data_IF_763246310762
#
_entry.id   IF_763246310762
#
_cell.length_a   1.000
_cell.length_b   1.000
_cell.length_c   1.000
_cell.angle_alpha   90.00
_cell.angle_beta   90.00
_cell.angle_gamma   90.00
#
_symmetry.space_group_name_H-M   'P 1'
#
loop_
_entity.id
_entity.type
_entity.pdbx_description
1 polymer ?
#
# COMPACT_ATOMS: atom_id res chain seq x y z
N UNK A 1 3.52 13.44 -10.91
CA UNK A 1 3.48 12.76 -9.92
C UNK A 1 2.83 12.76 -8.89
N UNK A 2 2.23 11.18 -8.69
CA UNK A 2 0.98 10.93 -7.53
C UNK A 2 1.30 10.64 -5.89
N UNK A 3 2.16 10.25 -5.89
CA UNK A 3 2.96 10.02 -4.55
C UNK A 3 3.24 11.02 -4.12
N UNK A 4 2.83 10.96 -2.45
CA UNK A 4 3.06 11.91 -1.61
C UNK A 4 3.74 11.14 -0.03
N UNK A 5 4.90 11.82 -0.27
CA UNK A 5 5.49 11.65 1.10
C UNK A 5 6.00 13.09 1.94
N UNK A 6 5.08 13.01 2.82
CA UNK A 6 5.24 14.09 3.92
C UNK A 6 6.76 14.09 4.86
N UNK A 7 6.89 13.06 5.23
CA UNK A 7 8.18 12.49 5.97
C UNK A 7 9.78 12.98 5.35
N UNK A 8 10.25 13.59 5.97
CA UNK A 8 11.88 13.84 6.00
C UNK A 8 12.88 12.89 6.65
N UNK A 9 14.29 12.46 6.13
CA UNK A 9 15.21 12.49 6.44
C UNK A 9 15.35 12.64 8.18
N UNK A 10 15.62 11.61 9.36
CA UNK A 10 15.98 11.76 10.28
C UNK A 10 14.63 12.54 11.62
N UNK A 11 13.07 11.98 10.38
CA UNK A 11 12.10 12.32 11.07
C UNK A 11 11.99 10.61 12.37
N UNK A 12 11.40 11.19 13.75
CA UNK A 12 10.81 10.00 14.08
C UNK A 12 9.47 9.59 14.44
N UNK A 13 9.32 8.53 14.15
CA UNK A 13 7.73 8.21 13.68
C UNK A 13 7.04 7.01 14.48
N UNK A 14 5.92 7.20 15.39
CA UNK A 14 5.09 6.86 15.92
C UNK A 14 4.08 5.46 15.15
N UNK A 15 4.22 4.62 15.69
CA UNK A 15 3.31 2.69 15.12
C UNK A 15 2.03 3.85 14.93
N UNK A 16 1.98 3.41 13.41
CA UNK A 16 0.44 3.95 12.97
C UNK A 16 0.43 5.16 12.25
N UNK A 17 1.73 5.76 12.62
CA UNK A 17 1.68 7.16 11.77
C UNK A 17 1.60 6.84 10.33
N UNK A 18 0.83 8.09 9.57
CA UNK A 18 0.83 7.99 8.36
C UNK A 18 1.90 8.67 7.57
N UNK A 19 2.89 7.85 6.95
CA UNK A 19 4.47 8.29 5.91
C UNK A 19 3.87 9.12 5.03
N UNK A 20 2.75 8.66 4.19
CA UNK A 20 2.41 9.60 2.92
C UNK A 20 1.45 8.66 2.41
N UNK A 21 1.04 8.73 1.42
CA UNK A 21 -0.21 7.67 0.51
C UNK A 21 0.36 7.89 -1.07
N UNK A 22 0.10 6.93 -1.82
CA UNK A 22 -0.33 7.14 -3.27
C UNK A 22 -1.38 7.28 -3.56
N UNK A 23 -1.64 8.24 -4.53
CA UNK A 23 -3.05 8.51 -4.90
C UNK A 23 -3.51 8.02 -6.02
N UNK A 24 -5.34 8.01 -6.03
CA UNK A 24 -5.33 7.24 -7.15
C UNK A 24 -4.85 7.61 -8.39
N UNK A 25 -4.86 6.82 -9.29
CA UNK A 25 -5.25 6.72 -10.48
C UNK A 25 -3.51 6.46 -11.00
N UNK A 26 -2.38 6.36 -9.90
CA UNK A 26 -1.14 5.72 -9.50
C UNK A 26 -1.36 4.00 -10.16
N UNK A 27 -0.50 3.44 -10.54
CA UNK A 27 -0.13 1.58 -10.31
C UNK A 27 0.72 1.61 -9.49
N UNK A 28 0.46 0.60 -8.45
CA UNK A 28 1.21 -0.16 -7.36
C UNK A 28 1.52 -1.77 -8.01
N UNK A 29 2.87 -1.84 -7.49
CA UNK A 29 2.79 -3.18 -7.98
C UNK A 29 3.47 -3.74 -6.45
N UNK A 30 2.74 -4.85 -6.45
CA UNK A 30 2.97 -5.21 -4.68
C UNK A 30 4.14 -6.95 -5.10
N UNK A 31 5.00 -7.07 -4.37
CA UNK A 31 6.03 -7.95 -4.41
C UNK A 31 5.21 -9.11 -3.35
N UNK A 32 4.97 -10.05 -3.10
CA UNK A 32 4.56 -10.86 -2.23
C UNK A 32 5.68 -12.31 -2.35
N UNK A 33 5.56 -13.10 -1.14
CA UNK A 33 6.64 -14.51 -1.12
C UNK A 33 5.62 -15.01 -1.55
N UNK A 34 5.92 -16.39 -2.39
CA UNK A 34 5.76 -17.54 -3.20
C UNK A 34 4.85 -18.39 -2.29
N UNK A 35 4.83 -18.48 -0.54
CA UNK A 35 3.57 -18.61 -0.11
C UNK A 35 2.38 -17.77 0.26
N UNK A 36 2.35 -16.46 -0.18
CA UNK A 36 0.79 -16.08 -0.26
C UNK A 36 -0.10 -16.44 -0.81
N UNK A 37 -1.22 -16.20 -0.20
CA UNK A 37 -2.77 -16.55 -0.94
C UNK A 37 -3.08 -15.45 -0.92
N UNK A 38 -3.31 -14.89 -2.37
CA UNK A 38 -4.16 -13.83 -2.96
C UNK A 38 -5.94 -13.75 -2.62
N UNK A 39 -5.84 -12.66 -2.16
CA UNK A 39 -7.39 -12.77 -1.53
C UNK A 39 -8.29 -11.79 -2.74
N UNK A 40 -7.66 -11.32 -3.76
CA UNK A 40 -7.95 -10.15 -4.70
C UNK A 40 -7.86 -10.75 -6.28
N UNK A 41 -8.67 -10.99 -7.37
CA UNK A 41 -8.35 -11.07 -8.75
C UNK A 41 -8.95 -10.22 -9.48
N UNK A 42 -7.91 -10.69 -10.83
CA UNK A 42 -8.12 -9.43 -11.83
C UNK A 42 -9.75 -8.75 -12.14
N UNK A 43 -9.97 -7.46 -12.06
CA UNK A 43 -11.47 -7.26 -12.09
C UNK A 43 -11.70 -6.61 -10.75
N UNK A 44 -11.18 -6.73 -9.74
CA UNK A 44 -11.71 -6.44 -8.49
C UNK A 44 -11.52 -4.91 -7.83
N UNK A 45 -12.41 -4.45 -7.54
CA UNK A 45 -12.42 -2.83 -7.21
C UNK A 45 -11.93 -2.52 -5.63
N UNK A 46 -10.88 -2.82 -5.66
CA UNK A 46 -9.93 -2.11 -4.35
C UNK A 46 -10.20 -1.05 -3.34
N UNK A 47 -10.33 -0.65 -2.07
CA UNK A 47 -10.08 -0.03 -1.63
C UNK A 47 -9.14 0.28 -0.28
N UNK A 48 -7.98 1.53 -0.70
CA UNK A 48 -7.03 1.87 -0.01
C UNK A 48 -7.32 1.66 1.45
N UNK A 49 -6.05 1.14 2.10
CA UNK A 49 -6.21 1.02 3.78
C UNK A 49 -7.06 -0.04 3.96
N UNK A 50 -8.19 -0.76 3.41
CA UNK A 50 -9.30 -1.58 3.69
C UNK A 50 -9.26 -3.06 3.07
N UNK A 51 -9.02 -3.25 2.02
CA UNK A 51 -8.92 -4.38 0.97
C UNK A 51 -8.05 -5.22 1.28
N UNK A 52 -7.89 -6.28 1.78
CA UNK A 52 -6.64 -6.98 1.81
C UNK A 52 -6.41 -7.93 0.21
N UNK A 53 -5.18 -7.70 0.27
CA UNK A 53 -4.87 -7.97 -1.54
C UNK A 53 -4.05 -9.69 -1.25
N UNK A 54 -3.63 -10.02 0.36
CA UNK A 54 -3.08 -11.17 0.38
C UNK A 54 -3.15 -11.47 2.14
N UNK A 55 -2.38 -13.23 1.91
CA UNK A 55 -2.71 -12.92 3.65
C UNK A 55 -1.19 -14.56 3.14
N UNK A 56 -0.36 -14.10 4.29
CA UNK A 56 0.77 -14.71 4.56
C UNK A 56 0.93 -16.32 4.92
#
# INVERSE_FOLDING_TARGET
RRILCYVKAGDRLARGQRYGFIRFGSRVDVYLPLTARPRVAVGDRVAATSTILAEL
#
